data_IF_130026277155
#
_entry.id   IF_130026277155
#
_cell.length_a   1.000
_cell.length_b   1.000
_cell.length_c   1.000
_cell.angle_alpha   90.00
_cell.angle_beta   90.00
_cell.angle_gamma   90.00
#
_symmetry.space_group_name_H-M   'P 1'
#
loop_
_entity.id
_entity.type
_entity.pdbx_description
1 polymer ?
#
# COMPACT_ATOMS: atom_id res chain seq x y z
N UNK A 1 12.51 18.09 -30.68
CA UNK A 1 11.79 16.79 -31.37
C UNK A 1 12.04 15.48 -31.29
N UNK A 2 13.26 14.81 -30.88
CA UNK A 2 13.32 13.42 -30.47
C UNK A 2 13.05 12.81 -29.17
N UNK A 3 12.63 13.80 -28.46
CA UNK A 3 11.69 13.28 -27.04
C UNK A 3 10.54 12.43 -27.40
N UNK A 4 9.64 12.83 -28.19
CA UNK A 4 8.51 12.83 -28.45
C UNK A 4 8.30 11.39 -29.66
N UNK A 5 9.10 10.42 -29.85
CA UNK A 5 8.74 9.67 -30.27
C UNK A 5 9.36 7.78 -29.56
N UNK A 6 9.98 8.46 -27.86
CA UNK A 6 10.25 7.27 -27.65
C UNK A 6 9.06 6.92 -26.41
N UNK A 7 8.27 7.65 -26.58
CA UNK A 7 7.44 7.05 -25.54
C UNK A 7 7.18 7.54 -24.07
N UNK A 8 7.58 8.79 -24.19
CA UNK A 8 7.94 9.86 -23.12
C UNK A 8 6.80 10.80 -22.99
N UNK A 9 6.05 11.45 -23.69
CA UNK A 9 5.34 12.29 -24.02
C UNK A 9 3.76 12.26 -23.57
N UNK A 10 3.71 10.53 -23.04
CA UNK A 10 2.66 10.27 -22.48
C UNK A 10 2.43 10.11 -20.79
N UNK A 11 3.52 9.45 -20.22
CA UNK A 11 4.32 9.13 -19.25
C UNK A 11 3.88 10.06 -18.25
N UNK A 12 2.95 9.66 -17.32
CA UNK A 12 2.24 9.55 -16.31
C UNK A 12 2.71 9.46 -14.58
N UNK A 13 2.98 10.50 -13.79
CA UNK A 13 3.37 9.60 -12.63
C UNK A 13 2.64 8.76 -12.20
N UNK A 14 3.60 7.99 -10.73
CA UNK A 14 2.75 6.37 -10.85
C UNK A 14 1.41 7.22 -9.71
N UNK A 15 0.92 8.38 -9.06
CA UNK A 15 -0.35 8.61 -8.62
C UNK A 15 -1.10 8.85 -9.44
N UNK A 16 -0.66 9.44 -10.33
CA UNK A 16 -1.61 9.72 -11.38
C UNK A 16 -2.24 8.83 -12.33
N UNK A 17 -1.17 7.79 -12.76
CA UNK A 17 -1.70 6.39 -13.52
C UNK A 17 -3.04 6.11 -12.89
N UNK A 18 -2.13 5.59 -11.56
CA UNK A 18 -2.85 4.71 -10.32
C UNK A 18 -4.68 5.76 -10.29
N UNK A 19 -4.72 7.00 -10.43
CA UNK A 19 -6.60 7.81 -10.10
C UNK A 19 -6.51 7.91 -10.99
N UNK A 20 -5.96 8.11 -13.16
CA UNK A 20 -6.87 7.80 -14.11
C UNK A 20 -7.70 6.51 -14.16
N UNK A 21 -6.85 5.07 -13.60
CA UNK A 21 -7.72 3.84 -13.58
C UNK A 21 -8.76 3.78 -12.66
N UNK A 22 -8.90 4.39 -11.28
CA UNK A 22 -9.48 4.86 -10.59
C UNK A 22 -10.93 5.03 -11.01
N UNK A 23 -10.70 6.62 -11.50
CA UNK A 23 -11.59 7.76 -12.30
C UNK A 23 -12.33 6.76 -13.54
N UNK A 24 -11.89 6.02 -14.14
CA UNK A 24 -12.03 5.35 -14.90
C UNK A 24 -13.12 3.79 -14.54
N UNK A 25 -13.29 4.07 -13.18
CA UNK A 25 -14.28 2.64 -12.94
C UNK A 25 -13.25 1.48 -12.46
N UNK A 26 -12.07 1.47 -12.48
CA UNK A 26 -11.69 0.27 -11.91
C UNK A 26 -11.06 0.00 -10.39
N UNK A 27 -11.42 -1.28 -10.02
CA UNK A 27 -11.78 -1.46 -8.60
C UNK A 27 -10.38 -2.56 -8.22
N UNK A 28 -10.15 -3.09 -7.51
CA UNK A 28 -8.84 -3.93 -6.56
C UNK A 28 -7.82 -3.70 -8.10
N UNK A 29 -7.12 -2.41 -7.77
CA UNK A 29 -6.11 -2.02 -8.12
C UNK A 29 -5.43 -2.58 -7.48
N UNK A 30 -4.37 -3.79 -8.61
CA UNK A 30 -2.87 -3.97 -8.19
C UNK A 30 -1.80 -4.21 -8.77
N UNK A 31 -0.43 -3.48 -8.74
CA UNK A 31 0.54 -3.71 -9.12
C UNK A 31 1.38 -4.66 -9.10
N UNK A 32 1.61 -5.71 -10.03
CA UNK A 32 1.90 -6.42 -10.32
C UNK A 32 3.49 -6.70 -10.67
N UNK A 33 4.26 -6.12 -11.49
CA UNK A 33 5.29 -5.19 -11.69
C UNK A 33 5.88 -3.92 -11.58
N UNK A 34 6.99 -3.65 -11.24
CA UNK A 34 7.50 -2.36 -11.61
C UNK A 34 9.27 -2.86 -11.97
N UNK A 35 9.73 -2.69 -12.88
CA UNK A 35 10.77 -2.68 -13.29
C UNK A 35 11.35 -0.78 -13.94
N UNK A 36 12.30 -0.52 -13.64
CA UNK A 36 13.23 0.13 -13.64
C UNK A 36 13.51 0.50 -15.60
N UNK A 37 12.94 1.64 -16.12
CA UNK A 37 13.33 1.60 -17.29
C UNK A 37 14.46 2.55 -18.08
N UNK A 38 14.73 3.57 -17.16
CA UNK A 38 15.59 4.76 -18.04
C UNK A 38 15.67 5.86 -16.90
N UNK A 39 16.38 6.76 -17.05
CA UNK A 39 16.99 8.07 -16.55
C UNK A 39 16.65 8.68 -17.57
N UNK A 40 15.94 10.37 -17.44
CA UNK A 40 16.51 10.89 -18.13
C UNK A 40 16.61 12.63 -17.88
N UNK A 41 17.29 13.22 -17.74
CA UNK A 41 17.22 14.39 -17.34
C UNK A 41 17.16 14.59 -15.70
N UNK A 42 17.61 13.47 -14.94
CA UNK A 42 17.20 13.11 -13.73
C UNK A 42 16.18 12.57 -12.91
N UNK A 43 15.04 12.74 -14.46
CA UNK A 43 13.95 11.71 -13.97
C UNK A 43 14.09 10.01 -13.96
N UNK A 44 13.13 9.34 -13.30
CA UNK A 44 13.23 8.05 -13.21
C UNK A 44 12.12 7.64 -13.78
N UNK A 45 11.75 6.63 -15.26
CA UNK A 45 10.83 6.06 -16.08
C UNK A 45 10.67 5.19 -15.11
N UNK A 46 9.89 4.14 -15.19
CA UNK A 46 9.91 3.30 -14.88
C UNK A 46 8.27 2.11 -15.61
N UNK A 47 8.59 1.25 -16.38
CA UNK A 47 7.64 -0.06 -16.40
C UNK A 47 6.87 -0.32 -15.52
N UNK A 48 5.41 -0.17 -15.20
CA UNK A 48 4.70 -0.67 -14.82
C UNK A 48 3.46 -1.70 -15.05
N UNK A 49 3.41 -2.59 -14.54
CA UNK A 49 1.73 -3.62 -14.83
C UNK A 49 1.14 -3.43 -13.64
N UNK A 50 -0.09 -3.43 -14.08
CA UNK A 50 -1.37 -3.20 -13.49
C UNK A 50 -2.34 -4.28 -13.48
N UNK A 51 -2.82 -4.87 -12.57
CA UNK A 51 -4.49 -5.40 -12.96
C UNK A 51 -5.04 -4.47 -12.46
N UNK A 52 -6.83 -5.06 -12.62
CA UNK A 52 -7.95 -4.54 -11.96
C UNK A 52 -9.05 -4.97 -12.32
N UNK A 53 -10.31 -4.35 -11.81
CA UNK A 53 -11.19 -5.29 -11.80
C UNK A 53 -12.59 -4.07 -12.23
N UNK A 54 -13.00 -3.98 -13.55
CA UNK A 54 -14.35 -3.29 -14.11
C UNK A 54 -15.84 -3.92 -13.48
N UNK A 55 -16.10 -3.49 -12.37
CA UNK A 55 -17.18 -3.44 -11.31
C UNK A 55 -18.00 -2.83 -11.89
N UNK A 56 -19.29 -3.08 -12.01
CA UNK A 56 -20.51 -1.70 -11.88
C UNK A 56 -20.91 -2.33 -10.43
N UNK A 57 -20.66 -1.21 -9.21
CA UNK A 57 -20.95 -1.22 -7.95
C UNK A 57 -22.39 -0.33 -8.10
N UNK A 58 -23.27 -1.24 -8.24
CA UNK A 58 -24.97 -0.37 -8.58
C UNK A 58 -25.37 -0.29 -7.18
N UNK A 59 -25.31 -1.44 -6.26
CA UNK A 59 -26.22 -1.40 -4.65
C UNK A 59 -25.45 -0.83 -4.00
N UNK A 60 -26.13 -0.12 -2.90
CA UNK A 60 -25.62 0.80 -1.60
C UNK A 60 -26.26 0.29 -0.66
N UNK A 61 -27.70 -0.69 -0.99
CA UNK A 61 -28.30 -1.36 -0.33
C UNK A 61 -27.53 -2.19 1.30
N UNK A 62 -28.28 -1.77 2.30
CA UNK A 62 -27.89 -2.73 3.58
C UNK A 62 -27.48 -3.79 3.09
N UNK A 63 -26.53 -4.33 2.84
CA UNK A 63 -26.02 -5.96 3.19
C UNK A 63 -26.33 -6.24 4.88
N UNK A 64 -26.84 -8.00 5.23
CA UNK A 64 -26.83 -8.28 6.42
C UNK A 64 -25.13 -8.92 6.81
N UNK A 65 -23.89 -8.24 6.82
CA UNK A 65 -22.43 -8.11 6.90
C UNK A 65 -22.06 -7.32 7.28
N UNK A 66 -20.74 -8.42 7.71
CA UNK A 66 -20.03 -7.58 8.89
C UNK A 66 -18.46 -8.16 8.17
N UNK A 67 -17.30 -7.16 7.81
CA UNK A 67 -15.82 -7.65 7.52
C UNK A 67 -15.13 -6.99 8.66
N UNK A 68 -14.03 -7.88 8.97
CA UNK A 68 -12.95 -7.54 9.94
C UNK A 68 -11.56 -7.67 8.91
N UNK A 69 -11.23 -6.69 9.28
CA UNK A 69 -9.75 -6.93 8.86
C UNK A 69 -8.42 -7.76 9.84
N UNK A 70 -7.99 -8.35 8.61
CA UNK A 70 -7.13 -9.67 9.77
C UNK A 70 -5.77 -9.22 9.40
N UNK A 71 -5.27 -7.94 8.72
CA UNK A 71 -3.87 -7.64 8.93
C UNK A 71 -3.50 -7.61 7.52
N UNK A 72 -1.87 -7.76 7.01
CA UNK A 72 -1.06 -7.12 8.42
C UNK A 72 -1.54 -5.79 8.87
N UNK A 73 -1.94 -4.73 8.22
CA UNK A 73 -2.16 -3.47 8.77
C UNK A 73 -2.44 -3.25 10.26
N UNK A 74 -2.43 -2.21 10.77
CA UNK A 74 -3.50 -1.70 11.84
C UNK A 74 -4.73 -0.93 11.23
N UNK A 75 -4.76 -0.48 10.06
CA UNK A 75 -5.75 0.08 9.38
C UNK A 75 -5.52 0.29 8.03
N UNK A 76 -6.48 -0.11 7.21
CA UNK A 76 -6.43 0.33 5.84
C UNK A 76 -7.98 0.97 5.25
N UNK A 77 -7.58 2.11 4.24
CA UNK A 77 -8.81 2.87 3.55
C UNK A 77 -8.69 1.91 2.18
N UNK A 78 -10.27 1.26 2.31
CA UNK A 78 -10.38 0.60 1.00
C UNK A 78 -10.74 1.95 -0.44
N UNK A 79 -11.34 1.29 -1.22
CA UNK A 79 -11.07 2.02 -2.57
C UNK A 79 -12.66 2.84 -2.82
N UNK A 80 -13.51 2.40 -2.06
CA UNK A 80 -14.57 3.13 -1.89
C UNK A 80 -14.65 4.59 -0.65
N UNK A 81 -13.41 4.71 0.53
CA UNK A 81 -13.13 5.18 1.04
C UNK A 81 -13.72 5.30 2.80
N UNK A 82 -13.55 3.83 2.75
CA UNK A 82 -14.31 2.94 3.84
C UNK A 82 -12.85 2.68 5.10
N UNK A 83 -12.63 3.44 6.15
CA UNK A 83 -11.54 2.41 6.80
C UNK A 83 -12.27 1.76 7.91
N UNK A 84 -10.94 1.00 7.78
CA UNK A 84 -11.28 -0.16 8.61
C UNK A 84 -9.74 -0.25 10.26
N UNK A 85 -10.44 -0.79 10.74
CA UNK A 85 -8.71 -1.45 11.55
C UNK A 85 -9.18 -2.95 11.72
N UNK A 86 -7.85 -3.64 11.87
CA UNK A 86 -7.65 -5.08 12.45
C UNK A 86 -8.40 -4.95 13.48
N UNK A 87 -8.87 -6.18 13.01
CA UNK A 87 -9.70 -7.14 14.13
C UNK A 87 -10.82 -6.48 14.65
N UNK A 88 -11.50 -5.93 14.17
CA UNK A 88 -12.67 -4.68 14.42
C UNK A 88 -13.68 -5.14 13.16
N UNK A 89 -14.45 -6.22 13.68
CA UNK A 89 -15.82 -6.56 12.89
C UNK A 89 -16.67 -4.85 13.01
N UNK A 90 -16.98 -4.41 11.27
CA UNK A 90 -17.67 -3.60 10.99
C UNK A 90 -18.57 -3.61 9.89
N UNK A 91 -19.47 -3.24 10.41
CA UNK A 91 -20.58 -3.58 9.35
C UNK A 91 -20.67 -3.13 7.89
N UNK A 92 -20.84 -3.42 6.76
CA UNK A 92 -20.62 -3.83 5.08
C UNK A 92 -21.90 -3.38 4.26
N UNK A 93 -21.87 -2.49 3.50
CA UNK A 93 -23.11 -2.70 2.33
C UNK A 93 -22.59 -3.79 1.43
N UNK A 94 -23.54 -4.06 0.22
CA UNK A 94 -23.43 -4.97 -1.28
C UNK A 94 -22.09 -4.50 -1.67
N UNK A 95 -21.93 -3.07 -2.01
CA UNK A 95 -20.21 -2.61 -2.44
C UNK A 95 -19.23 -2.75 -2.09
N UNK A 96 -19.05 -3.20 -0.45
CA UNK A 96 -17.94 -3.41 0.44
C UNK A 96 -17.81 -4.83 0.60
N UNK A 97 -18.96 -5.58 0.01
CA UNK A 97 -19.21 -6.77 0.13
C UNK A 97 -18.09 -7.42 -1.64
N UNK A 98 -19.01 -6.72 -2.24
CA UNK A 98 -18.52 -7.31 -3.99
C UNK A 98 -17.35 -6.80 -4.09
N UNK A 99 -16.45 -5.75 -3.19
CA UNK A 99 -15.39 -5.27 -3.71
C UNK A 99 -14.01 -6.47 -3.10
N UNK A 100 -14.32 -6.88 -1.63
CA UNK A 100 -14.09 -7.72 -0.60
C UNK A 100 -13.67 -8.77 -0.86
N UNK A 101 -15.02 -9.42 -2.19
CA UNK A 101 -14.97 -10.59 -2.83
C UNK A 101 -13.88 -10.18 -4.30
N UNK A 102 -12.72 -9.54 -4.34
CA UNK A 102 -11.99 -9.58 -5.79
C UNK A 102 -11.13 -10.32 -5.20
N UNK A 103 -10.52 -10.87 -5.82
CA UNK A 103 -9.01 -11.79 -5.61
C UNK A 103 -7.83 -11.21 -4.90
N UNK A 104 -7.73 -9.83 -4.94
CA UNK A 104 -6.26 -8.70 -4.02
C UNK A 104 -7.39 -8.56 -2.69
N UNK A 105 -8.30 -8.84 -2.37
CA UNK A 105 -8.69 -8.62 -1.05
C UNK A 105 -9.40 -10.28 -0.41
N UNK A 106 -9.09 -11.13 -0.85
CA UNK A 106 -9.40 -12.03 -0.42
C UNK A 106 -8.20 -12.54 0.17
N UNK A 107 -8.58 -13.04 1.52
CA UNK A 107 -7.77 -13.32 2.46
C UNK A 107 -7.14 -12.17 3.62
N UNK A 108 -7.87 -10.75 2.99
CA UNK A 108 -7.53 -9.89 3.88
C UNK A 108 -8.98 -9.10 4.79
N UNK A 109 -10.05 -9.92 4.30
CA UNK A 109 -10.90 -9.87 5.27
C UNK A 109 -12.00 -10.59 6.01
N UNK A 110 -12.57 -11.04 6.58
CA UNK A 110 -13.18 -12.19 7.36
C UNK A 110 -15.04 -11.27 6.81
N UNK A 111 -15.09 -12.36 6.25
CA UNK A 111 -16.93 -11.34 5.43
C UNK A 111 -17.51 -12.22 6.09
N UNK A 112 -18.83 -11.98 7.00
CA UNK A 112 -19.38 -13.15 7.65
C UNK A 112 -20.69 -12.06 7.87
N UNK A 113 -21.99 -12.91 7.93
CA UNK A 113 -23.66 -12.30 8.39
C UNK A 113 -23.34 -12.09 9.83
N UNK A 114 -22.55 -12.25 10.50
CA UNK A 114 -22.23 -11.89 12.22
C UNK A 114 -20.87 -11.34 12.17
N UNK A 115 -20.69 -10.35 12.96
CA UNK A 115 -20.09 -9.95 13.70
C UNK A 115 -18.80 -10.87 14.15
N UNK A 116 -17.29 -11.20 13.78
CA UNK A 116 -16.00 -11.36 14.02
C UNK A 116 -14.68 -11.37 14.35
N UNK A 117 -15.34 -11.07 15.74
CA UNK A 117 -14.09 -10.42 16.25
C UNK A 117 -12.02 -11.04 15.77
N UNK A 118 -11.38 -10.66 15.76
CA UNK A 118 -10.21 -11.11 15.71
C UNK A 118 -9.92 -12.18 17.07
N UNK A 119 -9.37 -13.20 17.07
CA UNK A 119 -8.58 -13.81 18.43
C UNK A 119 -7.64 -12.41 18.60
N UNK A 120 -7.15 -12.79 20.00
CA UNK A 120 -5.83 -12.21 20.58
C UNK A 120 -5.26 -12.79 19.85
N UNK A 121 -5.06 -14.26 19.62
CA UNK A 121 -3.88 -14.91 18.93
C UNK A 121 -3.74 -14.59 17.42
N UNK A 122 -5.10 -14.11 16.44
CA UNK A 122 -4.93 -13.99 14.98
C UNK A 122 -4.79 -12.00 14.96
N UNK A 123 -4.92 -11.53 16.27
CA UNK A 123 -4.33 -10.04 16.23
C UNK A 123 -2.82 -9.82 16.34
N UNK A 124 -2.44 -10.57 16.66
CA UNK A 124 -1.18 -10.48 16.92
C UNK A 124 -0.25 -9.45 15.80
N UNK A 125 0.40 -9.01 16.25
CA UNK A 125 1.60 -7.60 15.66
C UNK A 125 2.34 -8.87 14.52
N UNK A 126 2.24 -8.59 13.33
CA UNK A 126 2.70 -9.17 12.01
C UNK A 126 4.14 -8.97 11.88
N UNK A 127 4.39 -7.60 12.19
CA UNK A 127 5.71 -6.54 12.03
C UNK A 127 6.42 -6.97 13.49
N UNK A 128 7.02 -7.87 13.39
CA UNK A 128 8.30 -7.73 14.49
C UNK A 128 9.17 -6.35 14.05
N UNK A 129 9.01 -5.42 14.66
CA UNK A 129 10.14 -4.94 14.73
C UNK A 129 11.54 -4.67 15.66
N UNK A 130 12.81 -4.99 15.08
CA UNK A 130 13.61 -5.50 16.47
C UNK A 130 13.67 -4.23 17.07
N UNK A 131 14.01 -4.39 18.32
CA UNK A 131 13.90 -3.31 18.97
C UNK A 131 14.99 -2.71 19.03
N UNK A 132 16.10 -3.30 18.78
CA UNK A 132 17.87 -2.84 19.06
C UNK A 132 18.16 -2.31 17.62
N UNK A 133 17.63 -2.49 16.43
CA UNK A 133 17.86 -2.24 15.33
C UNK A 133 17.88 -0.50 15.19
N UNK A 134 19.07 0.20 14.70
CA UNK A 134 18.62 1.44 14.73
C UNK A 134 18.20 1.80 13.17
N UNK A 135 17.45 3.06 13.47
CA UNK A 135 16.51 3.42 12.30
C UNK A 135 17.24 4.55 11.67
N UNK A 136 18.24 4.09 10.71
CA UNK A 136 19.06 4.84 10.06
C UNK A 136 18.24 4.97 7.91
N UNK A 137 18.32 6.62 8.15
CA UNK A 137 18.21 7.18 6.29
C UNK A 137 18.70 6.83 5.36
N UNK A 138 18.37 6.03 4.76
CA UNK A 138 20.00 5.56 3.53
C UNK A 138 19.11 5.90 2.60
N UNK A 139 17.90 6.85 2.12
CA UNK A 139 17.24 6.69 1.11
C UNK A 139 16.52 5.62 0.16
N UNK A 140 16.06 5.00 0.93
CA UNK A 140 14.99 4.45 0.76
C UNK A 140 13.65 4.89 0.63
N UNK A 141 12.69 4.12 -0.04
CA UNK A 141 11.21 4.32 -0.61
C UNK A 141 10.42 3.20 -0.39
N UNK A 142 9.42 3.34 -0.02
CA UNK A 142 8.39 2.61 -0.24
C UNK A 142 7.14 2.73 -0.88
N UNK A 143 6.55 2.11 -1.97
CA UNK A 143 5.16 2.30 -2.72
C UNK A 143 4.68 1.69 -2.40
N UNK A 144 3.31 1.90 -1.81
CA UNK A 144 1.98 1.14 -1.75
C UNK A 144 1.62 0.55 -2.94
N UNK A 145 1.22 -0.52 -3.78
CA UNK A 145 0.98 -0.75 -4.78
C UNK A 145 -0.50 -1.23 -4.57
N UNK A 146 -1.68 -0.57 -3.83
CA UNK A 146 -2.88 -1.37 -4.00
C UNK A 146 -3.20 -2.58 -3.03
N UNK A 147 -4.42 -3.58 -3.02
CA UNK A 147 -5.23 -2.77 -3.62
C UNK A 147 -5.57 -1.58 -2.71
N UNK A 148 -5.36 -1.13 -1.33
CA UNK A 148 -6.00 0.01 -0.59
C UNK A 148 -5.63 1.57 -1.16
N UNK A 149 -6.58 2.36 -0.80
CA UNK A 149 -6.29 3.60 -0.97
C UNK A 149 -5.15 4.11 -0.03
N UNK A 150 -5.16 3.83 0.82
CA UNK A 150 -4.24 4.04 1.95
C UNK A 150 -4.08 2.64 3.18
N UNK A 151 -2.88 3.11 3.86
CA UNK A 151 -2.48 1.90 4.98
C UNK A 151 -2.33 2.53 6.03
N UNK A 152 -1.95 1.90 7.24
CA UNK A 152 -1.32 2.32 8.66
C UNK A 152 -0.82 1.10 9.14
N UNK A 153 0.57 0.95 9.40
CA UNK A 153 1.08 -0.13 9.93
C UNK A 153 0.71 0.05 11.34
N UNK A 154 1.61 -0.70 12.23
CA UNK A 154 2.10 -1.06 13.71
C UNK A 154 2.57 0.56 14.27
N UNK A 155 3.49 0.84 13.86
CA UNK A 155 4.20 1.68 14.02
C UNK A 155 3.84 3.60 13.82
N UNK A 156 2.56 3.41 12.75
CA UNK A 156 1.51 4.41 13.01
C UNK A 156 2.23 5.07 11.36
N UNK A 157 3.23 4.64 10.53
CA UNK A 157 3.21 5.08 9.05
C UNK A 157 2.41 4.66 8.27
N UNK A 158 1.84 5.89 7.69
CA UNK A 158 0.77 6.18 6.78
C UNK A 158 1.24 5.92 5.43
N UNK A 159 0.92 5.32 4.72
CA UNK A 159 1.25 4.62 3.40
C UNK A 159 0.21 5.22 2.54
N UNK A 160 -0.07 5.70 1.47
CA UNK A 160 -1.03 5.98 0.16
C UNK A 160 -0.65 5.38 -1.06
N UNK A 161 -1.81 4.80 -1.68
CA UNK A 161 -1.51 3.89 -2.92
C UNK A 161 -0.87 5.03 -4.06
N UNK A 162 0.10 4.55 -4.27
CA UNK A 162 1.17 5.22 -5.49
C UNK A 162 2.17 6.34 -5.25
N UNK A 163 2.04 6.74 -4.01
CA UNK A 163 2.95 7.69 -3.25
C UNK A 163 4.40 6.96 -2.72
N UNK A 164 5.69 7.38 -3.27
CA UNK A 164 6.77 7.18 -2.43
C UNK A 164 6.71 7.80 -1.00
N UNK A 165 7.01 7.18 -0.53
CA UNK A 165 7.03 7.73 1.27
C UNK A 165 8.90 6.82 1.42
N UNK A 166 9.69 8.07 1.97
CA UNK A 166 11.09 8.24 2.56
C UNK A 166 10.66 7.09 3.83
N UNK A 167 11.58 5.75 3.89
CA UNK A 167 11.47 5.21 4.92
C UNK A 167 13.02 5.00 5.58
N UNK A 168 12.98 4.51 6.88
CA UNK A 168 14.44 4.40 7.19
C UNK A 168 14.90 2.40 7.25
N UNK A 169 16.07 2.22 7.43
CA UNK A 169 16.31 0.95 7.17
C UNK A 169 15.57 -0.12 8.32
N UNK A 170 15.66 0.20 9.52
CA UNK A 170 14.65 -0.43 10.28
C UNK A 170 13.25 -1.08 9.01
N UNK A 171 12.60 -0.01 8.93
CA UNK A 171 11.16 0.09 8.26
C UNK A 171 11.11 -0.55 7.18
N UNK A 172 12.92 -0.32 6.02
CA UNK A 172 12.64 -1.14 4.91
C UNK A 172 12.72 -2.66 5.38
N UNK A 173 13.42 -3.11 6.34
CA UNK A 173 13.53 -4.83 6.40
C UNK A 173 12.13 -5.55 6.91
N UNK A 174 11.02 -4.28 7.67
CA UNK A 174 10.07 -4.64 7.90
C UNK A 174 9.08 -5.13 6.43
N UNK A 175 9.15 -4.18 5.78
CA UNK A 175 8.32 -4.49 4.56
C UNK A 175 8.91 -5.29 3.45
N UNK A 176 9.92 -6.23 3.86
CA UNK A 176 10.18 -6.64 2.65
C UNK A 176 10.11 -8.30 3.66
N UNK A 177 9.19 -8.28 4.58
CA UNK A 177 8.52 -9.75 5.46
C UNK A 177 7.49 -10.32 4.37
N UNK A 178 7.44 -11.17 4.41
CA UNK A 178 6.45 -11.69 3.18
C UNK A 178 5.27 -11.62 4.26
N UNK A 179 4.62 -10.69 4.94
CA UNK A 179 3.33 -10.37 5.16
C UNK A 179 3.14 -8.77 4.32
N UNK A 180 4.25 -7.91 4.36
CA UNK A 180 4.57 -6.42 3.60
C UNK A 180 4.40 -6.75 2.48
N UNK A 181 5.59 -7.75 2.10
CA UNK A 181 6.05 -7.74 0.68
C UNK A 181 4.76 -7.52 -0.66
N UNK A 182 3.99 -7.97 -0.69
CA UNK A 182 3.20 -8.00 -1.51
C UNK A 182 2.29 -6.29 -2.07
N UNK A 183 2.60 -5.85 -0.81
CA UNK A 183 1.75 -4.55 -1.07
C UNK A 183 2.45 -3.42 -0.77
N UNK A 184 4.01 -3.74 -1.22
CA UNK A 184 5.02 -2.19 -1.53
C UNK A 184 6.00 -2.94 -2.53
N UNK A 185 6.10 -1.72 -3.39
CA UNK A 185 7.13 -2.17 -4.03
C UNK A 185 8.35 -1.20 -3.41
N UNK A 186 9.93 -1.73 -3.40
CA UNK A 186 10.35 -0.89 -2.72
C UNK A 186 11.44 -0.50 -3.53
N UNK A 187 11.87 1.05 -3.86
CA UNK A 187 12.31 1.76 -4.77
C UNK A 187 13.61 2.22 -4.16
N UNK A 188 14.31 1.26 -4.15
CA UNK A 188 16.20 1.77 -3.76
C UNK A 188 16.51 3.18 -4.74
N UNK A 189 16.38 4.48 -4.27
CA UNK A 189 16.83 5.32 -4.95
C UNK A 189 18.26 6.04 -4.39
N UNK A 190 19.44 5.17 -4.26
CA UNK A 190 20.91 5.15 -3.86
C UNK A 190 20.73 7.27 -4.54
N UNK A 191 20.28 8.12 -3.86
CA UNK A 191 20.65 9.25 -3.91
C UNK A 191 22.20 9.59 -4.49
N UNK A 192 22.33 9.35 -5.76
CA UNK A 192 23.25 9.86 -6.49
C UNK A 192 24.01 11.12 -6.35
N UNK A 193 25.04 11.05 -5.01
CA UNK A 193 25.64 12.70 -5.00
C UNK A 193 25.18 13.37 -3.32
N UNK A 194 24.97 11.90 -2.42
CA UNK A 194 24.71 12.94 -1.38
C UNK A 194 25.30 11.68 -0.40
N UNK A 195 26.63 11.93 -0.05
CA UNK A 195 27.17 11.69 1.44
C UNK A 195 26.47 12.37 2.61
N UNK A 196 25.23 11.88 3.07
CA UNK A 196 24.51 12.02 4.06
C UNK A 196 25.08 11.12 5.27
N UNK A 197 25.75 11.75 5.93
CA UNK A 197 26.17 11.26 7.54
C UNK A 197 24.97 10.34 7.84
N UNK A 198 25.13 9.27 8.29
CA UNK A 198 23.86 8.63 8.67
C UNK A 198 23.35 9.22 10.16
N UNK A 199 21.96 10.09 9.85
CA UNK A 199 21.36 10.71 11.07
C UNK A 199 20.90 9.58 11.66
N UNK A 200 21.47 9.01 13.09
CA UNK A 200 20.65 8.56 13.99
C UNK A 200 19.40 9.18 14.84
N UNK A 201 18.63 8.41 14.68
CA UNK A 201 17.68 8.70 15.25
C UNK A 201 17.70 8.63 16.71
N UNK A 202 17.33 9.44 17.40
CA UNK A 202 17.89 9.79 19.32
C UNK A 202 16.89 9.13 19.53
N UNK A 203 16.89 8.48 21.33
CA UNK A 203 16.01 7.44 21.95
C UNK A 203 14.90 8.47 22.34
N UNK A 204 14.33 8.93 21.76
CA UNK A 204 13.02 9.83 21.54
C UNK A 204 11.72 8.39 20.92
N UNK A 205 10.59 8.28 21.52
CA UNK A 205 10.12 7.02 21.12
C UNK A 205 9.31 7.51 20.07
N UNK A 206 9.27 8.09 19.46
CA UNK A 206 8.36 8.80 18.33
C UNK A 206 9.80 8.54 17.03
N UNK A 207 10.10 7.38 16.30
CA UNK A 207 10.84 7.38 15.20
C UNK A 207 9.48 7.28 13.98
N UNK A 208 9.89 8.69 13.44
CA UNK A 208 9.16 9.37 12.28
C UNK A 208 7.51 9.72 12.43
#
# INVERSE_FOLDING_TARGET
>A
KAKWGDCLSGALTIKNYWGGLRTAGFKGLHQVTIIPWRVIDGIHFVSITLTGYKLALTSSAPFPAFATLTGPFSQVVDELGTTFYRGNPQQIDERTASLFALAHYKDRFIVAERPVPLSAEDSRTIAVYPEEAPCVWEGYFAVLTGPFLAVCDDDHHMYRCGEPVEICSKTFNVLHTPHYQPYFANINRAREGVTSEPVICGTSTVCC
#
